data_IF_497904149794
#
_entry.id   IF_497904149794
#
_cell.length_a   1.000
_cell.length_b   1.000
_cell.length_c   1.000
_cell.angle_alpha   90.00
_cell.angle_beta   90.00
_cell.angle_gamma   90.00
#
_symmetry.space_group_name_H-M   'P 1'
#
loop_
_entity.id
_entity.type
_entity.pdbx_description
1 polymer ?
#
# COMPACT_ATOMS: atom_id res chain seq x y z
N UNK A 1 -15.35 -20.67 -14.74
CA UNK A 1 -14.73 -20.07 -15.88
C UNK A 1 -13.13 -19.55 -15.78
N UNK A 2 -12.03 -19.34 -15.73
CA UNK A 2 -11.30 -20.54 -16.03
C UNK A 2 -10.40 -21.10 -15.23
N UNK A 3 -9.78 -22.11 -14.49
CA UNK A 3 -8.71 -22.90 -13.86
C UNK A 3 -7.61 -22.82 -15.33
N UNK A 4 -6.60 -22.81 -14.73
CA UNK A 4 -5.51 -23.76 -16.01
C UNK A 4 -4.49 -24.31 -15.12
N UNK A 5 -4.62 -25.27 -15.01
CA UNK A 5 -3.61 -26.66 -14.45
C UNK A 5 -2.14 -26.07 -15.56
N UNK A 6 -1.08 -26.01 -15.03
CA UNK A 6 0.05 -26.46 -15.35
C UNK A 6 0.61 -27.40 -14.46
N UNK A 7 0.84 -28.30 -14.25
CA UNK A 7 1.64 -29.61 -14.11
C UNK A 7 2.78 -30.17 -14.57
N UNK A 8 4.03 -29.83 -14.43
CA UNK A 8 5.65 -30.84 -15.26
C UNK A 8 5.59 -31.32 -14.18
N UNK A 9 5.58 -32.89 -14.67
CA UNK A 9 6.16 -34.01 -14.13
C UNK A 9 7.82 -34.19 -13.69
N UNK A 10 8.19 -33.99 -13.06
CA UNK A 10 9.83 -34.37 -12.95
C UNK A 10 9.96 -36.00 -13.18
N UNK A 11 10.15 -36.40 -14.12
CA UNK A 11 10.81 -37.72 -14.51
C UNK A 11 12.51 -38.02 -14.19
N UNK A 12 12.97 -38.38 -12.87
CA UNK A 12 13.96 -38.65 -12.80
C UNK A 12 14.49 -39.83 -13.24
N UNK A 13 14.89 -40.28 -14.29
CA UNK A 13 15.62 -41.95 -14.53
C UNK A 13 16.48 -41.24 -15.86
N UNK A 14 17.51 -41.67 -15.47
CA UNK A 14 18.84 -42.12 -15.94
C UNK A 14 20.35 -41.45 -16.10
N UNK A 15 21.44 -42.61 -16.42
CA UNK A 15 21.95 -42.51 -14.95
C UNK A 15 23.30 -42.20 -15.45
N UNK A 16 24.22 -42.11 -13.91
CA UNK A 16 25.64 -42.18 -13.46
C UNK A 16 26.77 -42.12 -15.04
N UNK A 17 26.88 -40.76 -15.58
CA UNK A 17 28.20 -40.59 -15.65
C UNK A 17 28.77 -39.46 -15.53
N UNK A 18 30.43 -39.67 -15.35
CA UNK A 18 31.05 -38.71 -14.57
C UNK A 18 31.34 -37.21 -15.47
N UNK A 19 30.27 -36.15 -15.09
CA UNK A 19 30.94 -34.64 -15.38
C UNK A 19 31.54 -34.12 -14.59
N UNK A 20 32.82 -33.28 -15.29
CA UNK A 20 33.79 -32.74 -14.07
C UNK A 20 32.67 -31.57 -13.68
N UNK A 21 32.89 -31.36 -12.43
CA UNK A 21 32.54 -30.14 -12.02
C UNK A 21 32.90 -29.13 -12.13
N UNK A 22 31.91 -28.36 -13.24
CA UNK A 22 31.97 -27.06 -14.05
C UNK A 22 31.98 -26.23 -12.20
N UNK A 23 32.52 -25.78 -12.17
CA UNK A 23 32.71 -24.04 -11.05
C UNK A 23 30.90 -23.72 -11.48
N UNK A 24 30.06 -24.06 -10.93
CA UNK A 24 28.72 -23.14 -11.00
C UNK A 24 28.57 -21.63 -10.34
N UNK A 25 29.29 -20.68 -11.21
CA UNK A 25 28.91 -19.30 -11.58
C UNK A 25 27.34 -19.28 -11.93
N UNK A 26 27.04 -19.66 -11.13
CA UNK A 26 25.38 -19.12 -11.30
C UNK A 26 25.32 -17.29 -10.98
N UNK A 27 24.72 -16.37 -12.25
CA UNK A 27 24.71 -15.18 -12.69
C UNK A 27 23.69 -14.62 -10.59
N UNK A 28 24.78 -13.93 -10.32
CA UNK A 28 24.18 -12.61 -9.26
C UNK A 28 22.60 -12.75 -10.02
N UNK A 29 21.51 -13.07 -9.85
CA UNK A 29 20.36 -12.67 -9.81
C UNK A 29 19.87 -10.88 -8.84
N UNK A 30 20.86 -10.31 -8.68
CA UNK A 30 20.51 -8.72 -8.42
C UNK A 30 19.23 -8.09 -8.82
N UNK A 31 18.11 -8.63 -9.11
CA UNK A 31 16.56 -8.13 -9.18
C UNK A 31 16.72 -6.82 -7.93
N UNK A 32 17.11 -5.80 -8.41
CA UNK A 32 17.18 -4.33 -7.84
C UNK A 32 15.79 -4.15 -8.36
N UNK A 33 14.45 -4.18 -7.84
CA UNK A 33 13.36 -3.73 -8.64
C UNK A 33 14.02 -2.01 -8.26
N UNK A 34 13.55 -1.45 -9.33
CA UNK A 34 13.75 0.29 -9.79
C UNK A 34 13.04 0.78 -9.06
N UNK A 35 13.15 0.98 -7.68
CA UNK A 35 13.06 1.76 -6.81
C UNK A 35 13.02 3.22 -7.76
N UNK A 36 12.82 4.34 -7.62
CA UNK A 36 13.20 5.19 -8.87
C UNK A 36 12.01 6.30 -9.56
N UNK A 37 10.81 5.95 -10.09
CA UNK A 37 10.17 6.63 -10.98
C UNK A 37 9.04 6.36 -11.37
N UNK A 38 8.48 5.58 -10.63
CA UNK A 38 6.88 5.75 -10.38
C UNK A 38 6.24 6.83 -9.60
N UNK A 39 7.14 6.84 -8.49
CA UNK A 39 6.76 7.82 -7.37
C UNK A 39 6.89 9.61 -7.96
N UNK A 40 8.08 9.94 -8.79
CA UNK A 40 8.01 11.49 -9.19
C UNK A 40 6.56 11.86 -10.22
N UNK A 41 6.60 11.45 -11.37
CA UNK A 41 5.69 11.25 -12.17
C UNK A 41 4.55 11.42 -12.04
N UNK A 42 3.48 10.64 -10.53
CA UNK A 42 3.27 10.17 -9.90
C UNK A 42 2.61 11.61 -8.97
N UNK A 43 3.44 12.31 -8.37
CA UNK A 43 3.66 13.56 -7.60
C UNK A 43 3.50 14.72 -8.69
N UNK A 44 3.76 14.78 -9.62
CA UNK A 44 3.82 16.10 -11.02
C UNK A 44 2.41 16.06 -11.38
N UNK A 45 1.62 14.87 -11.51
CA UNK A 45 0.52 14.57 -11.80
C UNK A 45 -0.53 15.41 -10.66
N UNK A 46 -0.57 14.74 -9.50
CA UNK A 46 -1.21 15.09 -8.44
C UNK A 46 -0.90 16.55 -8.07
N UNK A 47 0.05 17.26 -8.02
CA UNK A 47 0.58 18.76 -8.32
C UNK A 47 -0.63 19.78 -9.40
N UNK A 48 -0.16 18.69 -10.71
CA UNK A 48 -0.91 19.74 -12.03
C UNK A 48 -2.60 19.40 -11.27
N UNK A 49 -2.98 18.38 -10.71
CA UNK A 49 -4.63 18.02 -10.56
C UNK A 49 -5.31 19.31 -9.66
N UNK A 50 -4.28 19.44 -8.17
CA UNK A 50 -4.44 20.48 -7.19
C UNK A 50 -4.57 21.32 -7.97
N UNK A 51 -3.57 22.36 -8.92
CA UNK A 51 -3.90 23.56 -9.48
C UNK A 51 -5.09 23.52 -10.18
N UNK A 52 -5.31 22.83 -10.74
CA UNK A 52 -6.68 22.78 -11.44
C UNK A 52 -7.94 22.98 -10.71
N UNK A 53 -8.03 22.23 -9.33
CA UNK A 53 -9.07 22.16 -8.65
C UNK A 53 -9.11 23.56 -8.26
N UNK A 54 -8.07 24.16 -7.77
CA UNK A 54 -8.02 25.34 -7.09
C UNK A 54 -8.75 26.80 -8.06
N UNK A 55 -8.23 26.32 -9.29
CA UNK A 55 -8.33 27.32 -10.12
C UNK A 55 -10.13 27.22 -10.85
N UNK A 56 -10.74 25.73 -10.43
CA UNK A 56 -11.80 25.88 -10.64
C UNK A 56 -13.06 26.28 -9.28
N UNK A 57 -12.01 26.16 -8.20
CA UNK A 57 -12.61 27.01 -7.14
C UNK A 57 -13.10 28.58 -7.00
N UNK A 58 -11.83 28.95 -7.71
CA UNK A 58 -11.62 30.30 -7.27
C UNK A 58 -12.92 31.16 -8.53
N UNK A 59 -12.92 30.31 -10.08
CA UNK A 59 -13.72 31.08 -11.07
C UNK A 59 -15.36 30.69 -10.76
N UNK A 60 -15.32 29.83 -9.55
CA UNK A 60 -16.70 29.70 -9.10
C UNK A 60 -17.27 30.62 -7.84
N UNK A 61 -16.14 30.89 -8.03
CA UNK A 61 -16.42 32.51 -6.72
C UNK A 61 -17.34 34.21 -6.99
N UNK A 62 -17.23 33.88 -8.07
CA UNK A 62 -17.99 35.38 -8.75
C UNK A 62 -19.06 34.95 -8.72
N UNK A 63 -19.88 35.18 -7.98
CA UNK A 63 -20.94 35.25 -7.80
C UNK A 63 -21.54 36.70 -8.61
N UNK A 64 -22.52 36.27 -9.66
CA UNK A 64 -23.42 37.00 -10.26
C UNK A 64 -24.76 38.38 -9.24
N UNK A 65 -24.47 39.20 -9.39
CA UNK A 65 -24.95 40.15 -8.64
C UNK A 65 -26.33 39.97 -9.33
N UNK A 66 -26.79 38.76 -8.01
CA UNK A 66 -28.74 39.08 -8.56
C UNK A 66 -29.60 40.13 -8.45
N UNK A 67 -30.66 40.55 -9.13
CA UNK A 67 -30.75 41.59 -9.13
C UNK A 67 -32.23 41.32 -8.04
N UNK A 68 -32.35 42.03 -7.20
CA UNK A 68 -33.47 41.54 -5.99
C UNK A 68 -34.53 42.03 -6.57
N UNK A 69 -35.56 41.82 -6.82
CA UNK A 69 -37.40 41.04 -7.13
C UNK A 69 -37.26 41.91 -5.92
N UNK A 70 -37.71 43.01 -5.67
CA UNK A 70 -38.30 43.65 -4.18
C UNK A 70 -40.25 43.06 -4.58
N UNK A 71 -39.83 42.28 -3.14
CA UNK A 71 -41.41 41.31 -2.81
C UNK A 71 -42.24 42.48 -2.37
N UNK A 72 -43.34 42.09 -2.57
CA UNK A 72 -44.86 43.26 -2.01
C UNK A 72 -44.92 43.22 -0.49
N UNK A 73 -44.94 44.11 -0.03
CA UNK A 73 -45.29 44.56 1.57
C UNK A 73 -45.83 42.96 2.22
N UNK A 74 -47.19 42.95 1.61
CA UNK A 74 -48.65 42.21 1.85
C UNK A 74 -47.18 40.55 1.86
N UNK A 75 -46.79 40.22 0.69
CA UNK A 75 -46.21 38.94 0.99
C UNK A 75 -45.13 39.02 2.30
N UNK A 76 -43.81 40.03 2.41
CA UNK A 76 -43.18 40.28 3.30
C UNK A 76 -43.58 39.96 4.53
N UNK A 77 -44.82 40.27 4.92
CA UNK A 77 -45.29 40.33 6.25
C UNK A 77 -45.87 38.90 6.53
N UNK A 78 -46.62 38.13 5.57
CA UNK A 78 -46.91 37.42 5.34
C UNK A 78 -45.96 35.82 5.43
N UNK A 79 -44.90 36.19 4.99
CA UNK A 79 -43.33 35.53 5.19
C UNK A 79 -43.05 35.35 6.67
N UNK A 80 -42.75 36.76 7.06
CA UNK A 80 -42.68 37.04 8.41
C UNK A 80 -43.13 36.66 9.24
N UNK A 81 -44.34 36.58 9.26
CA UNK A 81 -45.28 36.10 10.34
C UNK A 81 -45.48 34.76 10.56
N UNK A 82 -45.29 33.62 9.40
CA UNK A 82 -44.84 32.49 9.08
C UNK A 82 -43.80 31.87 9.69
N UNK A 83 -42.49 32.87 9.52
CA UNK A 83 -41.63 32.14 9.77
C UNK A 83 -41.26 32.44 11.26
N UNK A 84 -42.03 33.58 12.02
CA UNK A 84 -41.69 33.63 13.50
C UNK A 84 -42.90 33.06 14.17
N UNK A 85 -43.72 31.60 13.33
CA UNK A 85 -44.62 30.95 13.97
C UNK A 85 -45.99 31.95 14.19
N UNK A 86 -46.21 32.86 13.94
CA UNK A 86 -47.39 33.76 14.98
C UNK A 86 -48.39 33.47 13.80
N UNK A 87 -49.32 32.52 13.81
CA UNK A 87 -50.52 31.77 13.36
C UNK A 87 -51.83 32.90 12.97
N UNK A 88 -52.02 32.94 14.07
CA UNK A 88 -53.34 33.51 14.67
C UNK A 88 -52.95 35.11 13.75
N UNK A 89 -51.79 36.33 13.95
CA UNK A 89 -51.75 37.04 14.01
C UNK A 89 -51.58 36.74 12.29
N UNK A 90 -51.20 36.32 11.69
CA UNK A 90 -51.25 35.62 10.27
C UNK A 90 -52.67 35.96 9.62
N UNK A 91 -53.58 34.86 10.52
CA UNK A 91 -55.31 34.94 10.06
C UNK A 91 -55.61 36.33 10.25
N UNK A 92 -55.79 36.84 11.28
CA UNK A 92 -56.18 37.97 11.23
C UNK A 92 -55.43 39.05 10.22
N UNK A 93 -54.48 38.92 10.29
CA UNK A 93 -53.69 40.46 9.44
C UNK A 93 -54.47 39.88 7.59
N UNK A 94 -55.08 38.71 7.38
CA UNK A 94 -55.04 38.31 6.01
C UNK A 94 -56.79 38.98 5.91
N UNK A 95 -57.20 38.73 7.20
CA UNK A 95 -58.93 38.96 6.67
C UNK A 95 -59.18 40.16 6.88
N UNK A 96 -58.47 41.05 7.59
CA UNK A 96 -58.74 42.72 7.74
C UNK A 96 -57.76 42.88 6.16
N UNK A 97 -57.00 42.59 5.65
CA UNK A 97 -56.24 42.73 4.44
C UNK A 97 -57.28 42.76 3.45
N UNK A 98 -58.00 41.40 3.48
CA UNK A 98 -58.52 41.38 2.06
C UNK A 98 -60.58 42.14 2.08
N UNK A 99 -60.66 42.65 3.59
CA UNK A 99 -61.78 43.14 3.67
C UNK A 99 -61.09 44.50 3.31
N UNK A 100 -60.99 45.09 3.74
CA UNK A 100 -59.74 46.51 2.63
C UNK A 100 -59.59 46.60 1.49
N UNK A 101 -59.19 45.72 0.88
CA UNK A 101 -58.93 45.34 -0.50
C UNK A 101 -60.39 45.61 -1.22
N UNK A 102 -61.24 44.75 -0.39
CA UNK A 102 -63.01 44.85 -1.15
C UNK A 102 -63.05 46.15 -0.91
N UNK A 103 -63.25 46.92 0.49
CA UNK A 103 -63.72 47.87 0.73
C UNK A 103 -63.38 49.28 -0.50
N UNK A 104 -62.22 49.77 -0.31
CA UNK A 104 -60.74 50.35 -1.01
C UNK A 104 -60.92 50.67 -2.59
N UNK A 105 -61.04 49.62 -3.49
CA UNK A 105 -60.96 49.45 -5.03
C UNK A 105 -59.32 49.61 -5.21
N UNK A 106 -58.64 48.52 -5.08
CA UNK A 106 -57.39 48.51 -6.18
C UNK A 106 -56.53 49.75 -6.06
N UNK A 107 -56.82 50.93 -5.37
CA UNK A 107 -54.91 52.11 -4.93
C UNK A 107 -54.22 51.35 -4.33
N UNK A 108 -53.85 50.24 -3.97
CA UNK A 108 -52.68 50.42 -2.97
C UNK A 108 -50.80 49.91 -3.87
N UNK A 109 -51.53 50.43 -5.33
CA UNK A 109 -49.96 50.25 -6.44
C UNK A 109 -49.08 51.37 -5.80
N UNK A 110 -48.84 52.13 -4.54
CA UNK A 110 -48.10 53.09 -4.17
C UNK A 110 -47.76 52.12 -2.42
N UNK A 111 -47.95 51.70 -2.08
CA UNK A 111 -47.56 50.68 -0.67
C UNK A 111 -45.79 50.16 -0.83
N UNK A 112 -45.08 51.05 -0.32
CA UNK A 112 -43.88 50.53 -1.29
C UNK A 112 -43.18 49.41 -0.91
N UNK A 113 -42.33 49.23 -1.88
CA UNK A 113 -41.24 47.95 -1.68
C UNK A 113 -40.73 48.17 -0.21
N UNK A 114 -40.87 46.65 0.36
CA UNK A 114 -39.97 46.10 1.76
C UNK A 114 -37.85 46.78 1.56
N UNK A 115 -38.14 47.25 2.57
CA UNK A 115 -36.70 47.71 2.94
C UNK A 115 -35.57 47.02 2.29
N UNK A 116 -34.64 47.19 1.35
CA UNK A 116 -33.93 46.22 0.75
C UNK A 116 -32.89 45.50 1.63
N UNK A 117 -32.57 46.59 3.07
CA UNK A 117 -31.85 46.19 4.32
C UNK A 117 -31.98 45.25 4.78
N UNK A 118 -33.75 44.62 5.00
CA UNK A 118 -34.05 43.13 5.85
C UNK A 118 -34.18 42.22 4.97
N UNK A 119 -33.83 42.06 3.91
CA UNK A 119 -34.55 41.43 2.99
C UNK A 119 -32.60 40.91 2.76
N UNK A 120 -31.77 41.95 2.88
CA UNK A 120 -30.25 41.27 2.99
C UNK A 120 -30.28 40.51 4.21
N UNK A 121 -30.34 41.52 5.50
CA UNK A 121 -30.12 40.69 6.42
C UNK A 121 -30.73 38.88 6.67
N UNK A 122 -32.05 38.65 6.12
CA UNK A 122 -32.23 37.68 6.04
C UNK A 122 -31.75 36.88 5.30
N UNK A 123 -31.25 37.24 4.20
CA UNK A 123 -30.15 36.52 3.11
C UNK A 123 -29.09 35.80 3.68
N UNK A 124 -28.41 37.14 4.03
CA UNK A 124 -27.10 37.03 4.90
C UNK A 124 -26.61 35.97 6.04
N UNK A 125 -28.25 35.61 6.72
CA UNK A 125 -28.83 35.10 7.98
C UNK A 125 -28.31 33.81 7.73
N UNK A 126 -29.13 33.34 6.30
CA UNK A 126 -29.40 31.88 5.63
C UNK A 126 -27.99 31.34 5.06
N UNK A 127 -27.50 32.49 4.48
CA UNK A 127 -25.84 32.24 4.15
C UNK A 127 -25.02 31.75 5.08
N UNK A 128 -24.95 32.48 6.35
CA UNK A 128 -24.69 32.15 7.42
C UNK A 128 -24.70 31.17 7.79
N UNK A 129 -25.38 30.44 7.84
CA UNK A 129 -26.08 29.37 8.53
C UNK A 129 -25.89 27.97 7.78
N UNK A 130 -25.66 27.85 6.67
CA UNK A 130 -25.11 27.03 5.21
C UNK A 130 -23.50 27.27 5.49
N UNK A 131 -23.07 28.29 5.27
CA UNK A 131 -21.39 28.13 5.60
C UNK A 131 -21.22 27.67 6.65
N UNK A 132 -21.69 27.92 7.99
CA UNK A 132 -21.73 27.14 9.40
C UNK A 132 -21.78 25.93 9.28
N UNK A 133 -22.45 25.38 8.33
CA UNK A 133 -22.76 24.01 8.23
C UNK A 133 -21.39 23.47 7.83
N UNK A 134 -21.52 23.75 6.26
CA UNK A 134 -20.11 23.62 5.14
C UNK A 134 -19.15 23.24 5.64
N UNK A 135 -18.70 24.28 6.92
CA UNK A 135 -17.64 24.30 7.65
C UNK A 135 -17.61 23.67 8.88
N UNK A 136 -18.81 22.81 9.18
CA UNK A 136 -18.48 21.67 10.09
C UNK A 136 -18.60 20.48 9.45
N UNK A 137 -18.92 19.98 8.29
CA UNK A 137 -19.03 19.08 7.47
C UNK A 137 -17.36 19.34 6.82
N UNK A 138 -16.55 20.25 6.21
CA UNK A 138 -15.22 19.94 5.81
C UNK A 138 -14.54 19.82 7.02
N UNK A 139 -14.55 20.47 8.39
CA UNK A 139 -14.22 20.00 9.81
C UNK A 139 -14.19 18.34 9.88
N UNK A 140 -15.15 17.82 9.83
CA UNK A 140 -15.02 16.15 10.16
C UNK A 140 -14.70 15.28 8.73
N UNK A 141 -14.75 16.15 7.74
CA UNK A 141 -14.06 15.21 6.45
C UNK A 141 -12.66 15.77 6.27
N UNK A 142 -12.08 16.67 6.60
CA UNK A 142 -10.37 16.82 7.12
C UNK A 142 -9.87 16.04 8.18
N UNK A 143 -10.61 15.97 9.65
CA UNK A 143 -10.44 15.38 10.37
C UNK A 143 -9.95 13.64 9.98
N UNK A 144 -11.29 13.17 9.61
CA UNK A 144 -11.38 11.43 8.84
C UNK A 144 -10.29 11.60 7.78
N UNK A 145 -10.05 12.26 6.99
CA UNK A 145 -8.65 11.98 5.91
C UNK A 145 -7.45 11.95 7.14
N UNK A 146 -7.18 12.84 7.50
CA UNK A 146 -6.31 13.21 8.77
C UNK A 146 -6.12 11.64 9.34
N UNK A 147 -6.60 10.85 10.01
CA UNK A 147 -7.15 9.61 10.79
C UNK A 147 -6.64 8.23 9.51
N UNK A 148 -7.46 8.45 8.58
CA UNK A 148 -6.95 7.20 7.31
C UNK A 148 -6.07 7.72 6.48
N UNK A 149 -5.09 8.59 6.71
CA UNK A 149 -3.44 8.84 6.39
C UNK A 149 -2.35 8.60 7.42
N UNK A 150 -2.90 8.33 8.50
CA UNK A 150 -2.15 8.26 9.84
C UNK A 150 -2.08 6.78 9.46
N UNK A 151 -3.20 5.78 9.28
CA UNK A 151 -3.69 4.70 9.17
C UNK A 151 -2.88 3.62 8.28
N UNK A 152 -2.72 4.79 6.91
CA UNK A 152 -1.84 3.86 5.82
C UNK A 152 -0.48 4.57 6.31
N UNK A 153 -0.42 5.60 6.78
CA UNK A 153 1.47 6.00 6.82
C UNK A 153 2.02 4.36 7.83
N UNK A 154 0.90 4.05 9.04
CA UNK A 154 1.38 2.87 9.88
C UNK A 154 1.66 1.77 8.99
N UNK A 155 0.69 1.43 8.00
CA UNK A 155 0.52 0.14 7.39
C UNK A 155 2.28 0.36 6.27
N UNK A 156 2.19 1.24 5.78
CA UNK A 156 3.39 1.72 4.96
C UNK A 156 4.32 1.27 5.93
N UNK A 157 5.33 1.65 6.89
CA UNK A 157 6.12 2.10 7.87
C UNK A 157 6.02 0.49 8.58
N UNK A 158 5.01 -0.33 8.83
CA UNK A 158 4.96 -1.78 8.88
C UNK A 158 5.74 -2.58 8.19
N UNK A 159 5.16 -2.66 6.86
CA UNK A 159 5.44 -3.34 5.90
C UNK A 159 7.17 -2.87 5.21
N UNK A 160 7.75 -1.66 5.24
CA UNK A 160 8.72 -1.24 5.11
C UNK A 160 9.79 -2.15 6.08
N UNK A 161 9.21 -1.76 7.58
CA UNK A 161 10.30 -2.43 8.67
C UNK A 161 10.37 -3.62 8.52
N UNK A 162 9.02 -4.62 7.83
CA UNK A 162 9.15 -5.85 8.18
C UNK A 162 10.03 -6.64 6.60
N UNK A 163 9.80 -5.54 5.67
CA UNK A 163 10.63 -6.15 4.62
C UNK A 163 12.52 -5.74 4.99
N UNK A 164 12.90 -4.98 5.53
CA UNK A 164 14.22 -4.56 5.95
C UNK A 164 14.69 -5.78 7.23
N UNK A 165 13.51 -6.19 7.58
CA UNK A 165 14.03 -7.32 8.21
C UNK A 165 13.94 -8.56 7.84
N UNK A 166 12.96 -9.11 7.00
CA UNK A 166 13.42 -10.12 6.09
C UNK A 166 14.56 -10.06 5.54
N UNK A 167 14.89 -9.18 4.84
CA UNK A 167 16.35 -8.52 4.29
C UNK A 167 17.33 -9.21 4.98
N UNK A 168 17.60 -8.53 6.46
CA UNK A 168 18.46 -9.04 7.07
C UNK A 168 18.85 -10.56 7.47
N UNK A 169 17.42 -11.14 7.69
CA UNK A 169 17.24 -12.50 7.37
C UNK A 169 17.59 -13.22 6.79
N UNK A 170 17.59 -13.05 5.41
CA UNK A 170 17.41 -13.26 3.79
C UNK A 170 19.24 -13.52 4.02
N UNK A 171 19.39 -11.95 3.79
CA UNK A 171 21.39 -12.28 4.10
C UNK A 171 22.22 -13.05 4.84
N UNK A 172 21.76 -13.58 6.22
CA UNK A 172 22.18 -14.05 6.98
C UNK A 172 22.41 -15.73 6.52
N UNK A 173 20.79 -16.66 6.62
CA UNK A 173 20.72 -17.48 6.00
C UNK A 173 21.65 -17.07 4.22
N UNK A 174 21.99 -16.45 3.36
CA UNK A 174 22.23 -16.85 2.36
C UNK A 174 23.96 -17.04 2.75
N UNK A 175 24.16 -16.43 4.04
CA UNK A 175 26.27 -16.10 4.39
C UNK A 175 26.38 -17.46 4.81
N UNK A 176 25.12 -18.01 5.57
CA UNK A 176 25.37 -19.38 5.89
C UNK A 176 25.34 -20.64 5.26
N UNK A 177 24.48 -20.36 4.22
CA UNK A 177 24.66 -21.54 3.01
C UNK A 177 25.81 -21.41 2.18
N UNK A 178 26.74 -20.10 1.85
CA UNK A 178 27.81 -20.19 1.33
C UNK A 178 28.93 -20.82 2.40
N UNK A 179 28.88 -20.77 3.53
CA UNK A 179 29.99 -21.11 4.43
C UNK A 179 29.64 -22.53 4.37
N UNK A 180 28.57 -23.04 4.65
CA UNK A 180 28.11 -24.55 4.33
C UNK A 180 28.19 -25.59 3.03
N UNK A 181 28.27 -24.67 2.01
CA UNK A 181 29.03 -24.76 0.66
C UNK A 181 30.51 -25.46 0.68
N UNK A 182 31.26 -24.17 0.83
CA UNK A 182 32.83 -24.09 1.37
C UNK A 182 33.11 -25.08 2.10
N UNK A 183 32.82 -25.03 3.61
CA UNK A 183 32.65 -26.91 3.94
C UNK A 183 32.35 -27.84 3.38
N UNK A 184 31.39 -28.24 3.20
CA UNK A 184 31.11 -29.73 1.98
C UNK A 184 32.02 -29.59 0.56
N UNK A 185 32.42 -28.34 0.06
CA UNK A 185 33.69 -28.64 -0.74
C UNK A 185 34.91 -29.09 -0.49
N UNK A 186 35.46 -28.84 0.75
CA UNK A 186 36.38 -29.68 1.61
C UNK A 186 36.21 -30.68 2.06
N UNK A 187 35.14 -31.59 2.09
CA UNK A 187 34.98 -32.58 2.60
C UNK A 187 35.66 -33.88 1.11
N UNK A 188 35.74 -33.37 0.12
CA UNK A 188 35.81 -34.15 -1.06
C UNK A 188 37.50 -34.30 -1.63
N UNK A 189 38.02 -33.33 -1.37
CA UNK A 189 39.61 -33.47 -1.60
C UNK A 189 40.23 -34.46 0.20
N UNK A 190 39.75 -34.67 1.15
CA UNK A 190 39.78 -35.02 2.63
C UNK A 190 39.32 -36.84 2.21
N UNK A 191 38.36 -36.97 1.56
CA UNK A 191 37.56 -38.42 1.41
C UNK A 191 38.85 -38.76 0.32
N UNK A 192 39.34 -38.13 -0.42
CA UNK A 192 40.17 -38.66 -1.97
C UNK A 192 41.25 -39.31 -0.87
N UNK A 193 41.83 -38.30 -0.13
CA UNK A 193 43.39 -38.68 0.55
C UNK A 193 43.18 -40.24 1.41
N UNK A 194 42.04 -39.83 2.52
CA UNK A 194 41.41 -41.09 3.29
C UNK A 194 41.79 -42.57 1.87
N UNK A 195 40.38 -42.46 1.00
CA UNK A 195 40.75 -43.28 -0.15
C UNK A 195 42.16 -43.90 -0.50
N UNK A 196 43.17 -42.99 -0.38
CA UNK A 196 44.51 -42.82 -1.18
C UNK A 196 45.51 -43.75 -0.31
N UNK A 197 45.37 -43.53 1.11
CA UNK A 197 45.78 -43.90 2.28
C UNK A 197 45.56 -45.64 2.45
N UNK A 198 44.35 -45.98 2.41
CA UNK A 198 43.71 -47.25 2.63
C UNK A 198 44.21 -48.03 1.77
N UNK A 199 44.46 -47.37 0.54
CA UNK A 199 44.69 -48.49 -0.84
C UNK A 199 46.06 -48.79 -0.59
N UNK A 200 46.62 -47.87 -0.04
CA UNK A 200 48.22 -47.80 0.13
C UNK A 200 48.40 -48.99 0.98
N UNK A 201 47.85 -49.02 2.35
CA UNK A 201 48.15 -49.50 3.58
C UNK A 201 47.33 -50.89 3.46
N UNK A 202 46.39 -51.39 2.29
CA UNK A 202 46.34 -52.44 1.65
C UNK A 202 47.55 -53.19 1.03
N UNK A 203 48.08 -52.49 0.36
CA UNK A 203 49.29 -53.22 -0.61
C UNK A 203 50.34 -53.14 0.48
N UNK A 204 50.85 -52.44 0.97
CA UNK A 204 51.55 -52.25 2.37
C UNK A 204 51.64 -53.78 3.25
N UNK A 205 50.65 -54.15 3.83
CA UNK A 205 49.91 -55.03 4.64
C UNK A 205 49.85 -56.49 3.50
N UNK A 206 49.61 -56.61 2.29
CA UNK A 206 50.01 -57.62 1.16
C UNK A 206 51.40 -57.85 1.14
N UNK A 207 52.13 -56.81 0.71
CA UNK A 207 53.92 -57.06 0.55
C UNK A 207 54.45 -57.98 1.53
N UNK A 208 53.91 -56.98 3.61
CA UNK A 208 55.18 -57.64 4.12
C UNK A 208 54.20 -59.20 4.56
N UNK A 209 52.92 -59.61 4.76
CA UNK A 209 52.30 -60.54 4.61
C UNK A 209 53.21 -61.71 3.42
N UNK A 210 53.28 -61.50 2.48
CA UNK A 210 54.30 -62.28 1.29
C UNK A 210 55.82 -62.36 1.76
N UNK A 211 56.38 -61.10 2.48
CA UNK A 211 57.45 -61.43 3.40
C UNK A 211 57.85 -62.38 4.38
N UNK A 212 56.79 -62.08 5.18
CA UNK A 212 56.42 -62.71 6.14
C UNK A 212 56.24 -64.57 6.28
N UNK A 213 55.48 -64.56 5.03
CA UNK A 213 55.42 -66.07 4.53
C UNK A 213 56.58 -66.56 3.57
N UNK A 214 57.34 -65.72 3.20
CA UNK A 214 58.54 -66.20 3.05
C UNK A 214 59.78 -66.37 3.85
N UNK A 215 60.07 -66.09 4.74
CA UNK A 215 60.40 -66.19 6.01
C UNK A 215 60.38 -67.19 6.55
N UNK A 216 58.99 -67.13 7.23
CA UNK A 216 58.54 -68.44 7.62
C UNK A 216 58.75 -70.18 6.87
N UNK A 217 58.90 -69.94 5.65
CA UNK A 217 59.05 -70.41 4.67
C UNK A 217 60.74 -70.94 4.77
N UNK A 218 61.38 -70.44 4.80
CA UNK A 218 62.98 -70.17 4.83
C UNK A 218 63.29 -71.16 6.62
N UNK A 219 62.50 -70.78 7.55
CA UNK A 219 62.60 -70.95 9.02
C UNK A 219 62.05 -72.63 9.13
N UNK A 220 61.52 -72.56 8.17
CA UNK A 220 60.84 -73.98 8.00
C UNK A 220 61.46 -75.10 7.30
N UNK A 221 62.13 -74.18 6.25
CA UNK A 221 63.53 -75.47 5.37
C UNK A 221 64.49 -75.65 6.42
N UNK A 222 64.84 -74.69 7.02
CA UNK A 222 65.79 -75.28 7.86
C UNK A 222 66.27 -75.82 9.22
N UNK A 223 64.76 -75.97 9.84
CA UNK A 223 64.24 -76.23 10.80
C UNK A 223 63.98 -77.92 10.07
N UNK A 224 63.66 -78.50 8.87
CA UNK A 224 63.31 -79.34 8.67
C UNK A 224 64.66 -80.35 7.66
N UNK A 225 65.89 -79.48 7.69
CA UNK A 225 67.48 -79.75 7.47
C UNK A 225 68.20 -79.89 8.74
N UNK A 226 67.87 -79.73 9.65
CA UNK A 226 68.28 -79.59 10.81
C UNK A 226 68.36 -81.37 11.65
N UNK A 227 69.18 -82.12 11.68
CA UNK A 227 69.39 -84.04 12.32
C UNK A 227 68.72 -84.03 13.25
#
# INVERSE_FOLDING_TARGET
>A
RKHVFWGEVCHWRRPLRLFPVALCSIPDDNFSIPEGEEDLAKAIHMVQEQATDVQILEQKTVLPSRQVVHEAIEDFLCNFLIRMGMTRTLNCFQAEWYELIQKRGTDFRGLGNVPDVYSQVMHLESENKNLKKDLKHFKQAAEKAREELLKTQKERDFHRMHHKRIMQEKNKLIADLKGLKLHYASYEPTIRVLHEKHHALLKEKMLTSLEKDRAVGKVRKETVNLP
#
